data_IF_370031628222
#
_entry.id   IF_370031628222
#
_cell.length_a   1.000
_cell.length_b   1.000
_cell.length_c   1.000
_cell.angle_alpha   90.00
_cell.angle_beta   90.00
_cell.angle_gamma   90.00
#
_symmetry.space_group_name_H-M   'P 1'
#
loop_
_entity.id
_entity.type
_entity.pdbx_description
1 polymer ?
#
# COMPACT_ATOMS: atom_id res chain seq x y z
N UNK A 1 27.87 22.55 -14.71
CA UNK A 1 25.99 23.22 -15.26
C UNK A 1 24.79 22.65 -15.08
N UNK A 2 24.13 23.05 -13.99
CA UNK A 2 23.24 22.28 -13.62
C UNK A 2 21.71 22.41 -14.32
N UNK A 3 21.10 21.53 -14.87
CA UNK A 3 19.87 21.91 -15.67
C UNK A 3 19.16 22.22 -15.25
N UNK A 4 17.99 23.51 -15.06
CA UNK A 4 17.02 23.63 -14.62
C UNK A 4 16.03 22.94 -14.93
N UNK A 5 15.47 21.87 -14.13
CA UNK A 5 14.45 21.17 -13.89
C UNK A 5 13.12 21.93 -14.21
N UNK A 6 12.07 22.12 -15.64
CA UNK A 6 11.20 22.94 -15.45
C UNK A 6 10.36 22.36 -14.46
N UNK A 7 9.85 23.36 -13.54
CA UNK A 7 8.67 22.91 -12.65
C UNK A 7 7.42 23.22 -13.45
N UNK A 8 6.80 21.64 -14.06
CA UNK A 8 5.61 21.78 -14.34
C UNK A 8 4.41 22.56 -13.34
N UNK A 9 3.36 22.98 -13.49
CA UNK A 9 2.33 23.98 -12.67
C UNK A 9 2.03 22.72 -12.00
N UNK A 10 1.83 23.51 -10.52
CA UNK A 10 1.23 23.16 -9.50
C UNK A 10 -0.42 22.76 -9.53
N UNK A 11 -0.61 21.40 -9.51
CA UNK A 11 -1.81 21.42 -9.70
C UNK A 11 -2.29 21.97 -8.17
N UNK A 12 -3.45 22.74 -8.27
CA UNK A 12 -3.71 23.10 -6.49
C UNK A 12 -3.70 22.10 -5.38
N UNK A 13 -3.70 21.83 -4.35
CA UNK A 13 -4.21 20.86 -3.23
C UNK A 13 -5.84 20.46 -3.54
N UNK A 14 -5.33 19.08 -3.41
CA UNK A 14 -6.96 18.92 -3.56
C UNK A 14 -8.23 19.74 -2.69
N UNK A 15 -8.94 20.57 -3.28
CA UNK A 15 -9.77 21.62 -2.86
C UNK A 15 -11.18 20.42 -1.69
N UNK A 16 -11.92 20.79 -1.16
CA UNK A 16 -12.82 20.19 -0.55
C UNK A 16 -13.84 19.85 -1.40
N UNK A 17 -13.77 20.30 -2.34
CA UNK A 17 -14.64 20.62 -3.83
C UNK A 17 -14.60 18.82 -4.43
N UNK A 18 -13.26 17.96 -4.20
CA UNK A 18 -12.73 17.19 -4.92
C UNK A 18 -12.52 16.32 -3.79
N UNK A 19 -13.72 15.16 -3.13
CA UNK A 19 -13.55 14.28 -2.21
C UNK A 19 -12.55 12.86 -2.74
N UNK A 20 -12.44 12.52 -1.73
CA UNK A 20 -10.80 11.26 -1.80
C UNK A 20 -11.85 10.13 -2.17
N UNK A 21 -11.49 9.76 -3.39
CA UNK A 21 -11.79 8.20 -4.32
C UNK A 21 -11.65 7.33 -3.93
N UNK A 22 -10.22 7.07 -3.48
CA UNK A 22 -9.29 6.05 -3.23
C UNK A 22 -9.48 6.18 -1.68
N UNK A 23 -9.48 4.56 -0.45
CA UNK A 23 -9.19 4.95 0.89
C UNK A 23 -7.87 3.64 0.68
N UNK A 24 -7.62 3.64 1.87
CA UNK A 24 -6.75 2.26 2.74
C UNK A 24 -7.50 1.91 4.13
N UNK A 25 -8.12 0.80 3.84
CA UNK A 25 -8.71 0.80 5.45
C UNK A 25 -7.70 -0.84 6.43
N UNK A 26 -6.75 0.14 7.06
CA UNK A 26 -6.13 -0.52 8.37
C UNK A 26 -7.22 -1.80 9.19
N UNK A 27 -7.47 -3.10 8.47
CA UNK A 27 -9.01 -3.67 9.62
C UNK A 27 -8.03 -4.04 11.16
N UNK A 28 -6.44 -4.02 11.56
CA UNK A 28 -5.68 -4.15 11.92
C UNK A 28 -3.99 -3.59 12.11
N UNK A 29 -4.01 -3.75 13.22
CA UNK A 29 -2.26 -3.26 13.61
C UNK A 29 -1.80 -4.43 13.73
N UNK A 30 -2.15 -5.65 14.01
CA UNK A 30 -1.49 -6.83 14.12
C UNK A 30 -0.74 -7.08 12.96
N UNK A 31 0.44 -7.57 13.17
CA UNK A 31 1.21 -8.46 11.88
C UNK A 31 1.95 -9.68 12.63
N UNK A 32 2.36 -10.62 11.62
CA UNK A 32 3.06 -11.78 11.87
C UNK A 32 4.64 -11.76 11.54
N UNK A 33 4.74 -10.71 10.68
CA UNK A 33 6.26 -10.15 10.87
C UNK A 33 6.61 -8.86 11.48
N UNK A 34 7.95 -8.65 10.82
CA UNK A 34 8.33 -6.96 11.75
C UNK A 34 9.46 -7.02 10.44
N UNK A 35 9.24 -6.25 9.55
CA UNK A 35 10.17 -5.74 8.32
C UNK A 35 11.01 -4.92 9.03
N UNK A 36 12.27 -4.67 8.54
CA UNK A 36 12.86 -3.60 8.84
C UNK A 36 12.75 -2.59 8.24
N UNK A 37 11.90 -1.89 7.37
CA UNK A 37 11.54 -0.71 7.05
C UNK A 37 9.96 0.17 7.66
N UNK A 38 9.53 -1.17 8.11
CA UNK A 38 7.82 -0.93 8.72
C UNK A 38 7.89 -0.87 10.19
N UNK A 39 8.43 -1.90 10.66
CA UNK A 39 8.23 -2.31 12.56
C UNK A 39 9.38 -2.25 12.66
N UNK A 40 9.80 -1.13 14.30
CA UNK A 40 11.07 -1.38 14.86
C UNK A 40 11.13 -3.07 15.48
N UNK A 41 10.59 -3.78 16.07
CA UNK A 41 10.35 -4.83 16.62
C UNK A 41 9.23 -5.97 16.80
N UNK A 42 9.19 -7.01 17.05
CA UNK A 42 8.05 -7.90 17.44
C UNK A 42 7.30 -7.02 18.62
N UNK A 43 7.53 -6.53 19.33
CA UNK A 43 7.39 -7.05 20.96
C UNK A 43 6.34 -5.36 21.02
N UNK A 44 6.31 -4.65 19.81
CA UNK A 44 5.83 -3.37 19.70
C UNK A 44 4.05 -3.71 20.38
N UNK A 45 3.74 -2.91 21.07
CA UNK A 45 2.18 -2.96 21.30
C UNK A 45 1.41 -2.82 20.33
N UNK A 46 0.27 -3.60 20.43
CA UNK A 46 -0.92 -3.35 19.83
C UNK A 46 -1.94 -2.32 20.53
N UNK A 47 -2.80 -1.78 19.49
CA UNK A 47 -3.73 -0.77 19.64
C UNK A 47 -4.79 -1.73 20.59
N UNK A 48 -5.29 -1.12 21.80
CA UNK A 48 -5.89 -1.90 22.78
C UNK A 48 -7.57 -2.43 21.94
N UNK A 49 -8.56 -1.20 21.50
CA UNK A 49 -9.37 -1.04 20.82
C UNK A 49 -9.02 -0.98 18.97
N UNK A 50 -9.89 -1.80 18.75
CA UNK A 50 -10.24 -1.80 17.08
C UNK A 50 -11.50 -1.66 16.79
N UNK A 51 -11.78 -1.14 15.67
CA UNK A 51 -13.40 -1.23 15.07
C UNK A 51 -13.78 -2.72 15.05
N UNK A 52 -15.21 -3.20 15.82
CA UNK A 52 -15.76 -4.28 15.16
C UNK A 52 -16.20 -4.77 13.53
N UNK A 53 -16.86 -5.09 13.47
CA UNK A 53 -17.40 -5.67 11.39
C UNK A 53 -18.87 -4.42 11.69
N UNK A 54 -19.37 -4.01 12.85
CA UNK A 54 -20.59 -3.25 12.69
C UNK A 54 -19.64 -1.64 12.25
N UNK A 55 -19.18 -1.42 13.37
CA UNK A 55 -18.62 -0.25 13.43
C UNK A 55 -17.64 0.12 11.98
N UNK A 56 -17.16 -0.70 11.26
CA UNK A 56 -16.55 -1.07 9.92
C UNK A 56 -17.63 -0.91 8.98
N UNK A 57 -19.01 -1.32 9.02
CA UNK A 57 -20.46 -1.16 8.20
C UNK A 57 -20.32 -0.11 8.00
N UNK A 58 -20.70 0.56 9.02
CA UNK A 58 -21.17 2.28 9.34
C UNK A 58 -19.70 3.07 8.99
N UNK A 59 -18.63 3.01 8.83
CA UNK A 59 -17.55 3.50 8.44
C UNK A 59 -17.48 3.45 7.20
N UNK A 60 -17.52 2.30 6.45
CA UNK A 60 -17.58 2.05 4.62
C UNK A 60 -18.45 2.96 4.10
N UNK A 61 -19.58 2.37 4.77
CA UNK A 61 -20.98 3.54 4.30
C UNK A 61 -20.93 4.80 4.42
N UNK A 62 -19.99 5.43 5.54
CA UNK A 62 -19.59 6.93 5.51
C UNK A 62 -19.03 7.46 4.15
N UNK A 63 -17.59 6.56 4.01
CA UNK A 63 -16.77 6.64 3.31
C UNK A 63 -17.11 6.64 1.52
N UNK A 64 -18.43 5.70 1.36
CA UNK A 64 -18.54 5.66 0.21
C UNK A 64 -19.43 7.30 0.39
N UNK A 65 -20.28 7.29 1.01
CA UNK A 65 -21.56 8.38 1.09
C UNK A 65 -20.35 9.69 0.94
N UNK A 66 -19.12 9.72 1.52
CA UNK A 66 -18.37 11.17 0.88
C UNK A 66 -17.53 10.97 -0.23
N UNK A 67 -18.30 9.82 -1.27
CA UNK A 67 -17.14 10.02 -2.46
C UNK A 67 -16.63 9.00 -3.10
N UNK A 68 -15.69 8.23 -2.01
CA UNK A 68 -14.88 7.02 -1.92
C UNK A 68 -15.56 5.43 -2.84
N UNK A 69 -15.08 5.49 -4.25
CA UNK A 69 -15.18 4.64 -4.88
C UNK A 69 -14.49 3.33 -4.74
N UNK A 70 -13.03 3.44 -4.18
CA UNK A 70 -11.99 2.24 -4.37
C UNK A 70 -11.67 2.09 -3.13
N UNK A 71 -11.34 0.61 -2.62
CA UNK A 71 -10.87 0.18 -1.40
C UNK A 71 -9.67 -0.46 -1.52
N UNK A 72 -8.62 -0.17 -0.54
CA UNK A 72 -7.59 -1.14 -0.51
C UNK A 72 -7.88 -1.54 0.90
N UNK A 73 -8.04 -2.99 1.08
CA UNK A 73 -7.76 -3.85 2.52
C UNK A 73 -6.24 -3.93 2.89
N UNK A 74 -5.62 -3.61 3.76
CA UNK A 74 -4.56 -3.37 4.27
C UNK A 74 -4.61 -3.28 5.84
N UNK A 75 -3.47 -2.96 6.62
CA UNK A 75 -3.33 -3.05 8.57
C UNK A 75 -2.15 -3.30 8.63
N UNK A 76 -1.25 -3.80 9.83
CA UNK A 76 -0.48 -4.47 9.94
C UNK A 76 -0.24 -5.97 8.52
N UNK A 77 -1.21 -6.88 8.85
CA UNK A 77 -1.70 -8.34 7.99
C UNK A 77 -3.23 -8.49 8.12
N UNK A 78 -3.83 -7.68 6.95
CA UNK A 78 -5.25 -8.00 6.99
C UNK A 78 -5.50 -9.62 7.07
N UNK A 79 -4.77 -10.48 6.29
CA UNK A 79 -5.44 -11.93 6.57
C UNK A 79 -5.18 -12.24 7.91
N UNK A 80 -4.70 -11.99 8.78
CA UNK A 80 -4.83 -12.06 10.60
C UNK A 80 -6.34 -11.16 11.36
N UNK A 81 -7.05 -10.63 10.11
CA UNK A 81 -8.82 -10.19 10.72
C UNK A 81 -9.42 -11.45 10.68
N UNK A 82 -10.04 -11.47 11.81
CA UNK A 82 -11.08 -12.75 11.71
C UNK A 82 -12.37 -12.28 10.88
N UNK A 83 -12.68 -11.13 10.90
CA UNK A 83 -13.50 -10.84 9.81
C UNK A 83 -13.43 -10.68 8.57
N UNK A 84 -12.67 -10.48 7.88
CA UNK A 84 -11.55 -10.02 6.75
C UNK A 84 -12.92 -10.84 5.43
N UNK A 85 -13.32 -11.74 5.38
CA UNK A 85 -13.80 -12.43 4.27
C UNK A 85 -15.26 -11.94 4.02
N UNK A 86 -15.66 -11.91 5.45
CA UNK A 86 -17.32 -11.33 5.29
C UNK A 86 -17.40 -9.40 5.33
N UNK A 87 -15.89 -9.16 5.48
CA UNK A 87 -15.69 -7.39 4.89
C UNK A 87 -15.58 -7.25 3.38
N UNK A 88 -14.88 -7.71 2.73
CA UNK A 88 -14.97 -8.60 1.12
C UNK A 88 -16.37 -8.43 0.75
N UNK A 89 -17.12 -9.35 1.43
CA UNK A 89 -18.33 -9.41 0.77
C UNK A 89 -19.39 -8.70 1.13
N UNK A 90 -19.06 -7.99 2.25
CA UNK A 90 -19.97 -6.62 2.47
C UNK A 90 -19.11 -5.57 1.65
N UNK A 91 -18.01 -5.26 0.94
CA UNK A 91 -17.78 -4.25 0.12
C UNK A 91 -17.81 -4.67 -1.21
N UNK A 92 -18.68 -6.03 -1.94
CA UNK A 92 -18.99 -5.90 -2.58
C UNK A 92 -20.62 -5.51 -2.98
N UNK A 93 -21.11 -5.19 -2.15
CA UNK A 93 -22.45 -4.43 -1.83
C UNK A 93 -22.97 -3.45 -2.05
N UNK A 94 -21.46 -2.59 -2.25
CA UNK A 94 -21.52 -1.32 -2.30
C UNK A 94 -21.36 -0.59 -3.63
N UNK A 95 -21.32 -1.48 -4.81
CA UNK A 95 -21.35 -0.53 -5.93
C UNK A 95 -19.79 -0.34 -6.16
N UNK A 96 -18.80 -0.41 -5.33
CA UNK A 96 -17.34 0.43 -5.42
C UNK A 96 -16.35 0.04 -7.16
N UNK A 97 -15.88 0.74 -7.82
CA UNK A 97 -15.41 0.52 -9.03
C UNK A 97 -13.99 -0.39 -8.74
N UNK A 98 -13.58 -0.71 -7.34
CA UNK A 98 -12.48 -0.96 -6.92
C UNK A 98 -12.06 -1.81 -5.64
N UNK A 99 -12.04 -3.27 -5.36
CA UNK A 99 -12.07 -4.00 -4.25
C UNK A 99 -10.59 -4.47 -3.83
N UNK A 100 -9.69 -4.33 -3.12
CA UNK A 100 -8.10 -5.06 -3.66
C UNK A 100 -7.64 -5.23 -2.53
N UNK A 101 -6.87 -6.39 -1.88
CA UNK A 101 -6.60 -6.38 -0.53
C UNK A 101 -4.33 -6.09 -0.69
N UNK A 102 -3.71 -5.78 0.22
CA UNK A 102 -2.63 -5.88 0.47
C UNK A 102 -2.05 -6.97 1.20
N UNK A 103 -1.17 -7.81 1.41
CA UNK A 103 -0.94 -8.72 2.42
C UNK A 103 0.42 -9.36 2.33
N UNK A 104 0.83 -9.52 3.24
CA UNK A 104 2.35 -10.41 3.10
C UNK A 104 2.37 -12.10 2.81
N UNK A 105 1.40 -12.39 2.62
CA UNK A 105 0.38 -13.43 1.71
C UNK A 105 0.79 -14.52 2.98
N UNK A 106 1.22 -14.64 4.40
CA UNK A 106 1.32 -15.62 4.98
C UNK A 106 0.52 -16.74 4.92
N UNK A 107 -0.78 -16.16 5.09
CA UNK A 107 -2.12 -16.85 5.48
C UNK A 107 -3.05 -17.14 4.01
N UNK A 108 -2.38 -16.33 2.91
CA UNK A 108 -3.23 -16.53 1.45
C UNK A 108 -3.61 -17.87 1.34
N UNK A 109 -2.55 -19.08 0.86
CA UNK A 109 -2.72 -20.46 0.96
C UNK A 109 -4.59 -20.90 1.39
N UNK A 110 -4.92 -20.52 2.44
CA UNK A 110 -6.04 -20.77 3.32
C UNK A 110 -7.30 -20.16 2.85
N UNK A 111 -6.59 -18.61 2.59
CA UNK A 111 -7.95 -17.51 2.34
C UNK A 111 -8.20 -17.32 1.11
N UNK A 112 -7.58 -17.56 -0.33
CA UNK A 112 -7.49 -16.93 -1.59
C UNK A 112 -8.74 -17.81 -2.02
N UNK A 113 -9.25 -18.69 -1.91
CA UNK A 113 -10.57 -19.01 -2.43
C UNK A 113 -11.61 -18.47 -1.86
N UNK A 114 -11.51 -18.29 -0.37
CA UNK A 114 -12.61 -17.53 -0.05
C UNK A 114 -12.38 -16.33 -0.09
N UNK A 115 -11.76 -15.96 -0.33
CA UNK A 115 -11.62 -13.72 -0.57
C UNK A 115 -12.53 -14.06 -2.33
N UNK A 116 -11.61 -15.06 -2.74
CA UNK A 116 -12.20 -14.87 -4.52
C UNK A 116 -13.60 -14.96 -4.71
N UNK A 117 -14.61 -15.52 -3.58
CA UNK A 117 -15.69 -16.05 -3.65
C UNK A 117 -16.43 -15.33 -2.56
N UNK A 118 -15.87 -14.44 -1.82
CA UNK A 118 -16.46 -13.47 -1.59
C UNK A 118 -16.55 -12.00 -2.26
N UNK A 119 -15.42 -11.89 -3.59
CA UNK A 119 -15.79 -10.77 -4.63
C UNK A 119 -14.47 -10.16 -4.81
N UNK A 120 -13.35 -10.57 -4.23
CA UNK A 120 -12.04 -9.84 -4.22
C UNK A 120 -11.44 -10.27 -5.38
N UNK A 121 -11.06 -9.35 -6.23
CA UNK A 121 -10.59 -9.31 -7.06
C UNK A 121 -9.22 -9.15 -7.46
N UNK A 122 -8.73 -8.22 -6.22
CA UNK A 122 -7.07 -8.08 -6.73
C UNK A 122 -6.05 -8.32 -5.59
N UNK A 123 -5.12 -9.22 -5.78
CA UNK A 123 -4.31 -9.01 -4.31
C UNK A 123 -2.96 -8.13 -4.60
N UNK A 124 -2.18 -7.64 -3.71
CA UNK A 124 -1.16 -7.07 -3.53
C UNK A 124 -0.42 -8.02 -2.94
N UNK A 125 0.62 -9.04 -3.17
CA UNK A 125 1.66 -9.36 -2.40
C UNK A 125 2.76 -8.77 -2.08
N UNK A 126 3.32 -8.93 -0.94
CA UNK A 126 4.81 -8.10 -0.30
C UNK A 126 5.28 -8.81 -0.23
N UNK A 127 6.32 -8.90 -1.09
CA UNK A 127 7.94 -9.83 -1.20
C UNK A 127 9.06 -9.71 -1.62
N UNK A 128 9.56 -8.89 -0.94
CA UNK A 128 10.85 -8.12 -1.00
C UNK A 128 12.05 -9.22 -1.53
N UNK A 129 12.19 -10.56 -1.32
CA UNK A 129 13.49 -11.57 -1.51
C UNK A 129 12.80 -12.60 -2.21
N UNK A 130 13.71 -13.02 -3.42
CA UNK A 130 13.74 -14.89 -3.76
C UNK A 130 14.66 -15.79 -2.52
N UNK A 131 15.49 -14.87 -1.93
CA UNK A 131 16.40 -15.87 -0.95
C UNK A 131 16.08 -15.76 0.37
N UNK A 132 15.90 -16.96 1.07
CA UNK A 132 14.78 -17.49 2.13
C UNK A 132 15.41 -16.81 3.77
N UNK A 133 17.04 -16.68 3.11
CA UNK A 133 17.67 -16.34 4.63
C UNK A 133 17.67 -15.19 4.19
N UNK A 134 18.04 -13.82 3.35
CA UNK A 134 17.86 -12.76 2.86
C UNK A 134 16.03 -12.10 3.49
N UNK A 135 15.10 -13.01 2.77
CA UNK A 135 13.44 -12.60 3.01
C UNK A 135 13.46 -12.76 4.84
N UNK A 136 13.95 -13.70 5.23
CA UNK A 136 14.18 -14.12 6.71
C UNK A 136 14.36 -12.54 7.66
N UNK A 137 16.01 -12.52 7.10
CA UNK A 137 16.13 -10.98 7.54
C UNK A 137 15.67 -9.88 7.63
N UNK A 138 15.01 -9.62 6.27
CA UNK A 138 14.18 -8.45 5.97
C UNK A 138 13.09 -8.21 7.00
N UNK A 139 12.45 -9.67 6.94
CA UNK A 139 11.00 -9.59 7.81
C UNK A 139 10.94 -10.35 8.92
N UNK A 140 12.54 -10.14 9.68
CA UNK A 140 12.72 -10.52 10.82
C UNK A 140 11.99 -12.17 11.30
N UNK A 141 11.75 -12.85 10.64
CA UNK A 141 11.97 -14.05 10.84
C UNK A 141 10.68 -15.19 10.41
N UNK A 142 10.59 -14.53 8.54
CA UNK A 142 8.94 -14.79 7.59
C UNK A 142 9.69 -15.87 7.23
N UNK A 143 9.09 -16.79 6.85
CA UNK A 143 9.45 -17.99 5.98
C UNK A 143 8.84 -18.01 4.48
N UNK A 144 9.60 -17.66 3.68
CA UNK A 144 9.55 -17.49 2.25
C UNK A 144 9.41 -18.86 1.37
N UNK A 145 8.78 -20.21 1.70
CA UNK A 145 8.07 -21.06 1.35
C UNK A 145 6.64 -20.71 1.84
N UNK A 146 6.24 -20.17 2.90
CA UNK A 146 4.89 -20.29 3.30
C UNK A 146 4.21 -19.18 2.21
N UNK A 147 5.04 -17.82 2.14
CA UNK A 147 4.42 -16.96 1.24
C UNK A 147 4.69 -17.16 -0.61
N UNK A 148 5.45 -17.92 -1.05
CA UNK A 148 5.14 -18.85 -2.57
C UNK A 148 3.86 -20.00 -2.43
N UNK A 149 3.96 -20.53 -1.27
CA UNK A 149 2.71 -21.68 -1.48
C UNK A 149 1.09 -20.41 -1.45
N UNK A 150 1.84 -19.02 -0.48
CA UNK A 150 0.59 -18.32 -0.87
C UNK A 150 -0.20 -17.71 -1.83
N UNK A 151 0.97 -17.75 -2.72
CA UNK A 151 0.94 -16.94 -4.37
C UNK A 151 0.65 -17.76 -4.69
N UNK A 152 1.24 -19.70 -5.15
CA UNK A 152 0.14 -20.28 -5.84
C UNK A 152 -1.13 -20.36 -5.92
N UNK A 153 -1.27 -20.07 -4.53
CA UNK A 153 -3.00 -20.57 -3.97
C UNK A 153 -3.86 -19.11 -4.14
N UNK A 154 -2.90 -18.03 -4.51
CA UNK A 154 -3.86 -17.03 -5.16
C UNK A 154 -4.07 -17.32 -6.70
N UNK A 155 -3.39 -17.70 -7.60
CA UNK A 155 -3.22 -17.85 -8.88
C UNK A 155 -3.72 -19.24 -9.40
N UNK A 156 -4.09 -20.30 -8.71
CA UNK A 156 -4.89 -21.30 -8.51
C UNK A 156 -6.02 -20.61 -8.26
N UNK A 157 -6.59 -19.81 -7.14
CA UNK A 157 -7.99 -19.43 -7.10
C UNK A 157 -8.27 -17.79 -8.06
N UNK A 158 -7.61 -17.65 -9.07
CA UNK A 158 -8.17 -16.88 -10.39
C UNK A 158 -8.58 -15.94 -9.90
N UNK A 159 -7.25 -15.35 -9.26
CA UNK A 159 -7.79 -13.75 -9.18
C UNK A 159 -7.34 -12.73 -10.40
N UNK A 160 -8.36 -12.11 -10.70
CA UNK A 160 -8.49 -10.90 -12.09
C UNK A 160 -6.85 -10.27 -12.36
N UNK A 161 -6.20 -10.16 -10.85
CA UNK A 161 -5.01 -9.19 -10.98
C UNK A 161 -3.68 -10.17 -9.91
N UNK A 162 -3.08 -10.27 -10.41
CA UNK A 162 -1.86 -10.27 -8.76
C UNK A 162 -0.91 -8.96 -9.15
N UNK A 163 -0.80 -8.72 -8.54
CA UNK A 163 0.96 -7.85 -7.94
C UNK A 163 1.64 -7.70 -7.04
N UNK A 164 3.01 -7.96 -7.52
CA UNK A 164 3.88 -8.23 -6.10
C UNK A 164 4.56 -7.02 -5.68
N UNK A 165 4.43 -6.45 -5.04
CA UNK A 165 5.31 -5.05 -4.11
C UNK A 165 7.07 -6.02 -3.46
N UNK A 166 8.17 -5.20 -4.04
CA UNK A 166 9.16 -5.39 -3.42
C UNK A 166 9.52 -3.54 -3.06
N UNK A 167 9.86 -4.17 -1.82
CA UNK A 167 10.88 -2.87 -1.09
C UNK A 167 12.45 -2.96 -1.83
N UNK A 168 12.78 -2.29 -2.14
CA UNK A 168 14.29 -2.41 -2.50
C UNK A 168 15.20 -1.54 -1.71
N UNK A 169 15.75 -2.14 -0.81
CA UNK A 169 16.88 -1.70 0.22
C UNK A 169 18.67 -2.00 -0.12
N UNK A 170 19.57 -0.90 -0.60
CA UNK A 170 20.55 -1.38 -0.37
C UNK A 170 21.06 -2.34 0.30
N UNK A 171 22.35 -2.82 0.54
CA UNK A 171 22.70 -3.90 0.43
C UNK A 171 22.06 -5.15 1.42
N UNK A 172 20.93 -5.35 0.92
CA UNK A 172 20.13 -6.21 1.66
C UNK A 172 19.64 -6.97 -0.31
N UNK A 173 18.12 -6.26 -1.24
CA UNK A 173 17.79 -7.25 -1.99
C UNK A 173 17.69 -6.10 -3.20
N UNK A 174 18.58 -4.71 -3.77
CA UNK A 174 18.86 -4.52 -4.30
C UNK A 174 19.60 -4.96 -5.53
N UNK A 175 20.56 -6.42 -5.29
CA UNK A 175 20.93 -7.36 -6.44
C UNK A 175 19.74 -7.99 -6.34
N UNK A 176 18.79 -8.18 -6.29
CA UNK A 176 17.40 -9.07 -6.74
C UNK A 176 16.54 -8.15 -7.62
N UNK A 177 16.67 -7.36 -8.06
CA UNK A 177 15.55 -6.26 -8.91
C UNK A 177 15.37 -7.20 -10.00
N UNK A 178 16.38 -7.90 -11.23
CA UNK A 178 16.04 -8.36 -12.31
C UNK A 178 15.40 -9.99 -11.78
N UNK A 179 15.55 -10.65 -11.28
CA UNK A 179 15.36 -11.87 -10.69
C UNK A 179 13.91 -11.63 -10.10
N UNK A 180 13.42 -10.37 -9.23
CA UNK A 180 12.46 -10.39 -8.74
C UNK A 180 11.35 -10.18 -10.06
N UNK A 181 11.82 -9.20 -10.81
CA UNK A 181 10.96 -8.84 -12.01
C UNK A 181 10.47 -10.00 -13.11
N UNK A 182 11.47 -10.86 -13.35
CA UNK A 182 11.63 -12.21 -14.47
C UNK A 182 10.77 -13.33 -13.72
N UNK A 183 10.99 -13.53 -12.56
CA UNK A 183 9.63 -14.33 -11.75
C UNK A 183 8.53 -14.22 -11.86
N UNK A 184 8.63 -12.91 -11.50
CA UNK A 184 6.72 -12.28 -11.63
C UNK A 184 6.27 -12.86 -12.92
N UNK A 185 6.98 -12.02 -13.92
CA UNK A 185 6.60 -12.39 -15.46
C UNK A 185 6.24 -13.99 -16.02
N UNK A 186 7.29 -14.73 -15.32
CA UNK A 186 6.99 -15.97 -15.72
C UNK A 186 5.83 -16.77 -15.12
N UNK A 187 5.06 -15.86 -14.03
CA UNK A 187 4.17 -16.15 -13.43
C UNK A 187 2.58 -15.29 -13.30
N UNK A 188 2.72 -14.95 -14.99
CA UNK A 188 1.81 -13.16 -14.90
C UNK A 188 1.34 -12.64 -13.87
N UNK A 189 2.62 -12.28 -12.98
CA UNK A 189 2.53 -11.40 -11.77
C UNK A 189 3.11 -9.99 -12.38
N UNK A 190 2.71 -9.08 -11.92
CA UNK A 190 2.98 -7.83 -12.38
C UNK A 190 4.02 -6.95 -11.04
N UNK A 191 5.00 -7.42 -11.48
CA UNK A 191 5.81 -6.69 -10.59
C UNK A 191 5.93 -5.02 -10.34
N UNK A 192 5.93 -4.88 -9.05
CA UNK A 192 6.22 -3.02 -8.45
C UNK A 192 7.28 -3.01 -7.56
N UNK A 193 8.48 -2.32 -7.97
CA UNK A 193 9.44 -2.11 -7.03
C UNK A 193 9.24 -0.49 -6.40
N UNK A 194 9.87 -0.72 -5.33
CA UNK A 194 9.80 0.60 -4.11
C UNK A 194 10.67 1.06 -3.84
N UNK A 195 10.76 2.13 -3.94
CA UNK A 195 11.81 3.11 -3.05
C UNK A 195 11.51 3.00 -1.43
N UNK A 196 12.57 3.23 -0.65
CA UNK A 196 12.14 2.86 0.96
C UNK A 196 11.69 4.57 1.18
N UNK A 197 10.42 4.57 1.94
CA UNK A 197 10.10 5.75 2.02
C UNK A 197 10.84 6.09 3.84
N UNK A 198 10.94 7.26 3.60
CA UNK A 198 11.45 8.15 4.64
C UNK A 198 10.45 8.08 5.75
N UNK A 199 9.68 7.09 6.25
CA UNK A 199 8.58 7.20 7.54
C UNK A 199 8.66 6.57 8.25
N UNK A 200 8.86 6.56 9.51
CA UNK A 200 8.34 5.49 10.38
C UNK A 200 10.06 4.82 10.52
N UNK A 201 10.08 3.29 10.75
CA UNK A 201 11.34 3.13 10.88
C UNK A 201 12.31 2.72 9.10
N UNK A 202 11.28 3.34 8.03
CA UNK A 202 11.91 3.59 7.02
C UNK A 202 12.88 4.81 6.91
N UNK A 203 12.57 5.75 7.79
CA UNK A 203 13.85 6.81 8.34
C UNK A 203 14.96 6.22 8.50
N UNK A 204 15.01 5.20 9.21
CA UNK A 204 16.35 5.02 9.34
C UNK A 204 17.25 4.22 8.61
N UNK A 205 16.77 4.17 7.31
CA UNK A 205 17.41 3.21 6.23
C UNK A 205 17.25 4.56 4.96
N UNK A 206 17.76 6.12 5.35
CA UNK A 206 17.53 6.60 4.61
C UNK A 206 18.69 6.97 3.30
N UNK A 207 20.07 6.66 4.04
CA UNK A 207 20.54 6.18 3.41
C UNK A 207 21.17 5.01 2.62
N UNK A 208 19.92 4.16 2.42
CA UNK A 208 19.75 2.46 1.86
C UNK A 208 18.64 2.74 0.50
N UNK A 209 18.29 3.95 0.40
CA UNK A 209 17.22 3.93 -0.71
C UNK A 209 18.00 3.87 -1.96
N UNK A 210 17.12 2.72 -2.73
CA UNK A 210 17.44 2.67 -4.03
C UNK A 210 16.91 3.42 -4.49
N UNK A 211 17.25 4.17 -5.42
CA UNK A 211 16.01 5.38 -6.28
C UNK A 211 15.53 4.11 -7.95
N UNK A 212 14.26 4.73 -7.60
CA UNK A 212 13.86 4.33 -9.36
C UNK A 212 14.74 4.12 -10.50
N UNK A 213 15.26 5.44 -10.45
CA UNK A 213 16.39 5.43 -12.12
C UNK A 213 17.52 4.31 -11.32
N UNK A 214 18.15 3.94 -10.27
CA UNK A 214 18.95 2.92 -10.21
C UNK A 214 18.42 1.04 -10.42
N UNK A 215 17.01 2.15 -10.08
CA UNK A 215 16.37 0.41 -10.84
C UNK A 215 15.98 -0.02 -12.00
N UNK A 216 15.58 0.98 -12.45
CA UNK A 216 15.33 0.98 -13.98
C UNK A 216 16.48 0.82 -14.60
N UNK A 217 18.20 1.41 -14.40
CA UNK A 217 19.16 1.35 -15.02
C UNK A 217 19.64 -1.03 -14.78
N UNK A 218 19.21 -1.03 -14.04
CA UNK A 218 19.71 -2.28 -13.76
C UNK A 218 18.09 -3.21 -14.55
N UNK A 219 17.27 -2.77 -14.85
CA UNK A 219 16.44 -3.31 -15.83
C UNK A 219 16.47 -2.70 -17.54
N UNK A 220 17.46 -1.69 -17.66
CA UNK A 220 17.37 -0.92 -19.26
C UNK A 220 17.29 -2.01 -20.42
N UNK A 221 18.13 -3.24 -19.94
CA UNK A 221 18.10 -4.38 -21.38
C UNK A 221 16.69 -5.22 -21.13
N UNK A 222 15.87 -5.44 -20.28
CA UNK A 222 14.72 -5.68 -20.26
C UNK A 222 13.79 -4.61 -20.55
N UNK A 223 13.48 -3.60 -20.49
CA UNK A 223 12.04 -3.14 -21.01
C UNK A 223 12.93 -1.76 -21.67
N UNK A 224 11.16 -1.07 -22.20
CA UNK A 224 11.47 -0.06 -23.23
C UNK A 224 12.10 1.00 -22.19
N UNK A 225 13.11 1.66 -23.66
CA UNK A 225 13.44 2.88 -23.20
C UNK A 225 12.18 4.03 -23.34
N UNK A 226 11.94 5.04 -22.24
CA UNK A 226 11.49 6.45 -22.04
C UNK A 226 11.11 5.96 -20.82
N UNK A 227 9.98 7.39 -20.61
CA UNK A 227 9.84 7.07 -19.70
C UNK A 227 8.69 6.45 -18.92
N UNK A 228 8.40 5.94 -17.73
CA UNK A 228 7.74 5.61 -16.94
C UNK A 228 6.19 6.18 -16.70
N UNK A 229 5.03 5.91 -17.29
CA UNK A 229 3.76 6.42 -17.22
C UNK A 229 2.64 5.57 -15.99
N UNK A 230 1.81 6.62 -15.21
CA UNK A 230 0.89 6.15 -14.20
C UNK A 230 -0.28 5.68 -15.29
N UNK A 231 -0.91 4.86 -15.26
CA UNK A 231 -2.39 3.88 -15.55
C UNK A 231 -3.01 4.96 -14.71
N UNK A 232 -4.18 5.04 -15.08
CA UNK A 232 -5.56 6.06 -14.65
C UNK A 232 -5.81 5.37 -13.94
N UNK A 233 -6.20 5.91 -12.53
CA UNK A 233 -6.96 5.39 -11.25
C UNK A 233 -6.16 4.19 -10.84
N UNK A 234 -5.13 3.51 -10.99
CA UNK A 234 -4.26 3.08 -10.45
C UNK A 234 -3.40 2.71 -9.28
N UNK A 235 -3.32 3.77 -8.67
CA UNK A 235 -2.61 4.42 -7.89
C UNK A 235 -0.80 4.77 -7.85
N UNK A 236 0.11 4.74 -7.17
CA UNK A 236 1.23 5.65 -7.48
C UNK A 236 2.04 5.07 -8.26
N UNK A 237 1.94 3.78 -9.09
CA UNK A 237 2.70 3.35 -9.87
C UNK A 237 3.25 3.82 -11.27
N UNK A 238 4.48 4.22 -11.35
CA UNK A 238 4.57 4.23 -12.90
C UNK A 238 5.08 2.77 -13.45
N UNK A 239 4.81 2.77 -14.72
CA UNK A 239 5.18 1.36 -15.43
C UNK A 239 6.27 2.01 -16.72
N UNK A 240 7.09 0.47 -17.02
CA UNK A 240 7.77 0.64 -18.19
C UNK A 240 7.55 -0.81 -18.79
N UNK A 241 7.18 -0.83 -19.91
CA UNK A 241 7.16 -2.39 -20.25
C UNK A 241 7.98 -2.91 -21.30
N UNK A 242 8.00 -4.68 -20.73
CA UNK A 242 8.88 -5.04 -21.27
C UNK A 242 9.20 -5.40 -22.82
N UNK A 243 10.68 -4.99 -23.51
CA UNK A 243 11.16 -4.94 -24.67
C UNK A 243 10.23 -5.97 -25.60
N UNK A 244 10.62 -7.00 -25.37
CA UNK A 244 10.16 -8.06 -26.32
C UNK A 244 8.93 -8.43 -25.90
N UNK A 245 8.13 -8.46 -25.04
CA UNK A 245 6.76 -8.96 -24.16
C UNK A 245 6.15 -7.60 -23.85
N UNK A 246 4.92 -7.01 -24.37
CA UNK A 246 4.29 -5.73 -24.33
C UNK A 246 3.53 -5.98 -23.48
N UNK A 247 2.91 -7.18 -23.07
CA UNK A 247 1.84 -7.68 -22.00
C UNK A 247 2.57 -7.93 -20.51
N UNK A 248 3.88 -7.97 -20.50
CA UNK A 248 4.67 -7.78 -19.53
C UNK A 248 4.86 -5.81 -19.03
N UNK A 249 5.09 -5.79 -17.92
CA UNK A 249 5.50 -5.12 -17.28
C UNK A 249 5.85 -4.65 -15.86
N UNK A 250 6.76 -3.41 -15.18
CA UNK A 250 7.31 -3.30 -14.43
C UNK A 250 6.84 -1.65 -13.84
N UNK A 251 6.44 -1.91 -12.42
CA UNK A 251 5.88 -0.25 -11.60
C UNK A 251 7.00 0.03 -10.79
N UNK A 252 6.88 1.23 -10.64
CA UNK A 252 7.79 1.75 -10.06
C UNK A 252 7.44 2.52 -8.94
N UNK A 253 7.16 2.40 -8.02
CA UNK A 253 6.64 3.45 -6.51
C UNK A 253 7.89 4.57 -6.04
N UNK A 254 8.17 5.77 -6.40
CA UNK A 254 9.11 6.55 -6.29
C UNK A 254 8.09 7.50 -4.43
N UNK A 255 8.75 7.11 -3.60
CA UNK A 255 8.37 7.27 -2.64
C UNK A 255 9.47 8.02 -1.85
N UNK A 256 10.45 8.57 -2.42
CA UNK A 256 11.83 9.53 -2.12
C UNK A 256 12.50 10.67 -2.88
N UNK A 257 12.73 9.92 -4.17
CA UNK A 257 13.28 10.51 -5.56
C UNK A 257 12.53 11.24 -6.06
N UNK A 258 11.27 10.80 -6.41
CA UNK A 258 9.96 11.32 -7.23
C UNK A 258 8.78 11.07 -6.84
N UNK A 259 8.09 11.99 -5.42
CA UNK A 259 7.20 11.90 -4.95
C UNK A 259 5.79 11.32 -6.29
N UNK A 260 5.12 10.71 -5.50
CA UNK A 260 3.80 10.49 -5.92
C UNK A 260 2.40 11.71 -5.31
N UNK A 261 2.98 12.25 -4.58
CA UNK A 261 2.16 13.28 -3.87
C UNK A 261 1.43 13.98 -4.75
N UNK A 262 1.22 14.20 -5.77
CA UNK A 262 0.66 15.70 -6.81
C UNK A 262 -0.34 14.38 -6.83
N UNK A 263 -1.65 15.25 -7.26
CA UNK A 263 -2.80 14.32 -7.45
C UNK A 263 -3.13 13.51 -6.59
N UNK A 264 -2.89 13.10 -5.48
CA UNK A 264 -3.01 11.77 -4.24
C UNK A 264 -4.33 11.70 -3.55
N UNK A 265 -5.63 11.06 -4.41
CA UNK A 265 -6.58 11.00 -3.75
C UNK A 265 -6.71 10.24 -2.84
N UNK A 266 -6.08 10.05 -2.18
CA UNK A 266 -6.24 8.51 -1.16
C UNK A 266 -6.41 8.84 0.61
N UNK A 267 -7.38 8.46 0.81
CA UNK A 267 -7.70 8.72 2.51
C UNK A 267 -7.42 7.53 3.02
N UNK A 268 -6.93 7.57 4.39
CA UNK A 268 -6.56 6.28 5.52
C UNK A 268 -7.33 5.92 6.54
N UNK A 269 -7.79 4.80 6.89
CA UNK A 269 -8.54 4.63 7.99
C UNK A 269 -8.02 3.60 9.09
N UNK A 270 -7.62 4.08 10.01
CA UNK A 270 -6.58 3.26 11.19
C UNK A 270 -7.79 1.90 11.75
N UNK A 271 -7.24 0.93 12.44
CA UNK A 271 -7.90 0.35 13.00
C UNK A 271 -8.67 0.95 14.13
N UNK A 272 -8.30 1.58 14.51
CA UNK A 272 -9.07 1.92 16.03
C UNK A 272 -10.24 3.29 15.04
N UNK A 273 -10.46 3.39 13.72
CA UNK A 273 -11.69 4.52 13.45
C UNK A 273 -10.51 5.86 13.22
N UNK A 274 -9.15 6.12 13.14
CA UNK A 274 -8.88 7.19 12.92
C UNK A 274 -8.64 7.77 11.68
N UNK A 275 -9.06 8.57 11.04
CA UNK A 275 -9.19 9.12 9.49
C UNK A 275 -7.90 9.69 9.60
N UNK A 276 -6.90 9.57 8.29
CA UNK A 276 -5.82 10.17 8.28
C UNK A 276 -5.52 10.75 6.48
N UNK A 277 -5.37 12.22 6.28
CA UNK A 277 -5.11 12.42 5.36
C UNK A 277 -4.15 12.29 4.20
N UNK A 278 -3.10 11.57 5.33
CA UNK A 278 -1.77 11.42 4.78
C UNK A 278 -1.24 10.74 5.30
N UNK A 279 0.12 9.80 4.62
CA UNK A 279 0.96 8.78 4.95
C UNK A 279 2.04 9.12 5.76
N UNK A 280 2.24 10.80 5.56
CA UNK A 280 3.64 11.07 5.98
C UNK A 280 3.15 12.19 7.60
N UNK A 281 2.37 12.01 8.14
CA UNK A 281 1.68 12.73 9.09
C UNK A 281 0.69 12.48 9.82
N UNK A 282 0.98 12.73 11.27
CA UNK A 282 -0.08 12.38 12.28
C UNK A 282 -1.22 12.61 12.53
N UNK A 283 -1.59 13.88 11.56
CA UNK A 283 -2.84 14.47 11.63
C UNK A 283 -3.81 13.74 11.07
N UNK A 284 -4.95 13.89 11.83
CA UNK A 284 -6.12 12.33 11.74
C UNK A 284 -7.54 13.09 12.10
N UNK A 285 -8.35 12.69 12.17
CA UNK A 285 -10.21 12.99 13.05
C UNK A 285 -10.09 11.54 13.71
N UNK A 286 -10.69 11.52 14.48
CA UNK A 286 -11.66 10.17 15.10
C UNK A 286 -12.88 10.39 14.01
N UNK A 287 -13.08 9.22 13.49
CA UNK A 287 -14.83 8.93 13.92
C UNK A 287 -15.12 7.55 14.39
N UNK A 288 -14.30 6.92 15.28
CA UNK A 288 -14.59 5.39 16.02
C UNK A 288 -15.97 5.86 16.94
N UNK A 289 -16.14 7.09 17.42
CA UNK A 289 -17.45 6.86 17.85
C UNK A 289 -18.89 6.91 17.16
N UNK A 290 -18.86 7.58 15.96
CA UNK A 290 -19.61 7.57 15.19
C UNK A 290 -19.93 6.42 14.69
N UNK A 291 -18.72 6.02 14.17
CA UNK A 291 -18.89 4.12 13.60
C UNK A 291 -19.70 3.39 14.16
N UNK A 292 -19.14 3.47 16.18
CA UNK A 292 -20.09 2.75 16.41
C UNK A 292 -21.07 2.90 17.05
N UNK A 293 -21.54 3.66 16.66
CA UNK A 293 -23.43 4.30 17.02
C UNK A 293 -23.79 4.34 16.20
N UNK A 294 -23.48 4.24 14.46
CA UNK A 294 -24.38 3.87 13.53
C UNK A 294 -24.26 5.28 12.69
N UNK A 295 -23.71 6.14 13.03
CA UNK A 295 -24.10 7.43 12.35
C UNK A 295 -23.26 7.43 11.16
N UNK A 296 -23.65 6.94 10.17
CA UNK A 296 -22.84 7.04 8.48
C UNK A 296 -23.16 8.36 8.07
N UNK A 297 -23.92 9.05 8.76
CA UNK A 297 -23.86 10.86 7.94
C UNK A 297 -22.58 11.36 8.47
N UNK A 298 -22.37 11.59 9.97
CA UNK A 298 -21.44 11.82 11.21
C UNK A 298 -19.90 11.35 10.47
N UNK A 299 -19.66 10.16 9.70
CA UNK A 299 -19.04 9.29 9.55
C UNK A 299 -18.16 10.23 7.99
N UNK A 300 -19.56 10.19 6.84
CA UNK A 300 -19.21 11.15 5.92
C UNK A 300 -18.97 12.66 5.99
N UNK A 301 -19.44 13.05 7.16
CA UNK A 301 -19.01 14.45 7.49
C UNK A 301 -17.39 14.74 7.82
N UNK A 302 -16.99 13.74 8.60
CA UNK A 302 -15.73 13.70 9.42
C UNK A 302 -15.06 13.10 8.45
N UNK A 303 -14.84 12.39 7.13
CA UNK A 303 -14.65 12.39 5.63
C UNK A 303 -13.92 13.49 5.35
N UNK A 304 -15.06 14.41 5.41
CA UNK A 304 -14.86 16.04 4.37
C UNK A 304 -14.09 16.67 5.50
N UNK A 305 -14.22 16.44 6.09
CA UNK A 305 -13.65 17.68 7.36
C UNK A 305 -11.82 17.13 7.68
N UNK A 306 -12.05 15.80 7.34
CA UNK A 306 -10.53 15.45 7.52
C UNK A 306 -9.48 15.63 5.88
N UNK A 307 -10.17 15.61 5.19
CA UNK A 307 -9.95 15.96 4.17
C UNK A 307 -9.36 17.14 3.55
N UNK A 308 -9.87 18.02 3.92
CA UNK A 308 -9.60 19.27 4.03
C UNK A 308 -8.35 19.97 5.07
N UNK A 309 -7.82 18.62 5.56
CA UNK A 309 -6.23 19.13 6.34
C UNK A 309 -5.09 18.26 5.09
N UNK A 310 -5.20 17.73 4.20
CA UNK A 310 -4.88 16.79 3.13
C UNK A 310 -3.53 17.78 2.55
N UNK A 311 -2.30 17.66 3.79
CA UNK A 311 -1.17 18.34 2.84
C UNK A 311 -0.54 17.93 0.86
N UNK A 312 -0.31 19.60 0.49
CA UNK A 312 0.38 19.10 -0.86
C UNK A 312 1.36 18.40 -0.83
N UNK A 313 1.85 18.15 -2.24
CA UNK A 313 2.50 16.61 -1.69
C UNK A 313 3.90 16.79 -1.77
N UNK A 314 4.67 17.72 -0.65
CA UNK A 314 5.96 18.25 -0.99
C UNK A 314 6.73 17.73 1.02
N UNK A 315 5.11 17.29 1.31
CA UNK A 315 6.13 16.70 2.86
C UNK A 315 6.08 15.81 2.86
N UNK A 316 6.80 14.90 2.17
CA UNK A 316 7.96 13.85 1.92
C UNK A 316 9.33 14.21 1.90
N UNK A 317 9.72 15.38 1.18
CA UNK A 317 11.08 15.76 1.08
C UNK A 317 11.21 16.71 2.62
N UNK A 318 10.23 16.86 2.99
CA UNK A 318 10.97 17.30 4.72
C UNK A 318 10.91 16.67 6.08
N UNK A 319 10.42 14.91 5.40
CA UNK A 319 10.75 14.09 6.49
C UNK A 319 12.12 14.18 7.10
N UNK A 320 12.27 14.55 8.34
CA UNK A 320 13.59 13.86 8.91
C UNK A 320 13.30 12.91 9.90
N UNK A 321 14.57 12.52 10.41
CA UNK A 321 13.99 11.35 11.30
C UNK A 321 13.24 12.05 12.60
N UNK A 322 13.49 12.63 12.92
CA UNK A 322 12.25 13.38 14.04
C UNK A 322 11.25 13.43 13.46
N UNK A 323 11.04 14.42 12.58
CA UNK A 323 9.58 14.40 12.02
C UNK A 323 8.63 13.04 11.75
N UNK A 324 9.20 12.20 11.39
CA UNK A 324 8.94 10.86 11.14
C UNK A 324 8.63 9.88 12.32
N UNK A 325 9.19 10.29 13.18
CA UNK A 325 9.32 9.12 14.66
C UNK A 325 8.42 8.93 15.38
N UNK A 326 6.75 9.81 14.84
CA UNK A 326 5.89 9.60 14.99
C UNK A 326 4.70 8.79 14.52
N UNK A 327 5.50 7.85 13.25
CA UNK A 327 4.36 7.60 12.39
C UNK A 327 4.68 5.98 11.93
N UNK A 328 3.82 5.11 12.52
CA UNK A 328 3.74 3.93 12.15
C UNK A 328 3.16 3.26 10.82
N UNK A 329 3.91 2.58 10.09
CA UNK A 329 3.65 2.11 8.70
C UNK A 329 2.61 1.28 8.92
N UNK A 330 2.59 0.20 10.22
CA UNK A 330 1.62 -0.77 10.67
C UNK A 330 0.42 0.07 10.80
N UNK A 331 0.33 1.22 11.46
CA UNK A 331 -0.98 1.59 12.16
C UNK A 331 -1.95 2.23 11.26
N UNK A 332 -1.13 2.28 10.26
CA UNK A 332 -1.89 3.30 8.70
C UNK A 332 -2.38 2.50 7.40
N UNK A 333 -1.67 1.36 7.94
CA UNK A 333 -1.70 1.02 6.21
C UNK A 333 -0.52 1.11 5.62
N UNK A 334 0.45 0.58 5.46
CA UNK A 334 1.48 1.13 5.01
C UNK A 334 1.46 0.45 3.26
#
# INVERSE_FOLDING_TARGET
MYALTVLQPRRPAPSAATPPRSVRLSLTDRCDLACIYCRPNKQDGYLDEQLDFAAWETMVRGLVAAGVRRVRLTGGEPLLHKDLVRVVGFLGTLGLDDIAVTTNATRLAKLAVPLREAGLRRVNVSLDSLDAERFKRMTRGGKLDVVLRGIDAALAAGFDEIKLNAVIVKDENDTEVEALASWCWERGIVPRLLEVMAIGEGAKLADRVVTANEMRARLAHLLESGEAAREADRGPARYLVARHDKTKKVGFITGTSDTYCKGCDRLRVASDGMLRPCLATNDGLSAAQLARTGDTSGVARAVAEAWTKKPDGEVFKGCTEDSAAGVSMRGIGG
#
